data_IF_371852935961
#
_entry.id   IF_371852935961
#
_cell.length_a   1.000
_cell.length_b   1.000
_cell.length_c   1.000
_cell.angle_alpha   90.00
_cell.angle_beta   90.00
_cell.angle_gamma   90.00
#
_symmetry.space_group_name_H-M   'P 1'
#
loop_
_entity.id
_entity.type
_entity.pdbx_description
1 polymer ?
#
# COMPACT_ATOMS: atom_id res chain seq x y z
N UNK A 1 10.85 40.41 7.65
CA UNK A 1 11.83 38.66 7.51
C UNK A 1 11.47 37.68 8.41
N UNK A 2 10.60 36.75 8.11
CA UNK A 2 9.79 35.78 7.43
C UNK A 2 10.87 34.21 8.45
N UNK A 3 11.31 34.16 9.74
CA UNK A 3 12.02 33.12 10.41
C UNK A 3 10.77 31.86 10.83
N UNK A 4 10.90 31.37 9.58
CA UNK A 4 9.41 30.28 9.39
C UNK A 4 9.85 28.87 8.85
N UNK A 5 11.28 28.47 8.69
CA UNK A 5 11.37 26.90 8.15
C UNK A 5 12.64 26.28 9.19
N UNK A 6 14.04 27.07 9.68
CA UNK A 6 14.77 26.20 9.96
C UNK A 6 14.95 25.99 11.18
N UNK A 7 14.34 26.35 12.34
CA UNK A 7 14.44 26.76 13.25
C UNK A 7 13.48 25.85 14.37
N UNK A 8 13.38 24.46 13.35
CA UNK A 8 12.18 23.54 13.75
C UNK A 8 12.71 22.48 13.90
N UNK A 9 13.74 22.23 13.56
CA UNK A 9 14.52 20.64 13.38
C UNK A 9 14.22 19.64 11.99
N UNK A 10 13.03 19.91 11.40
CA UNK A 10 12.78 19.60 10.65
C UNK A 10 13.59 19.77 9.47
N UNK A 11 13.76 20.33 8.90
CA UNK A 11 14.56 21.02 7.72
C UNK A 11 15.97 20.26 7.66
N UNK A 12 16.76 19.84 8.80
CA UNK A 12 18.31 19.02 8.79
C UNK A 12 17.07 17.02 8.38
N UNK A 13 16.54 16.81 9.40
CA UNK A 13 16.17 15.38 9.16
C UNK A 13 15.51 15.23 7.92
N UNK A 14 14.75 15.98 7.14
CA UNK A 14 14.32 15.81 6.17
C UNK A 14 15.30 16.12 4.71
N UNK A 15 16.14 16.55 4.68
CA UNK A 15 17.63 17.01 4.19
C UNK A 15 17.98 15.49 3.95
N UNK A 16 18.42 14.52 5.26
CA UNK A 16 19.01 13.48 5.87
C UNK A 16 18.43 12.19 5.07
N UNK A 17 16.94 12.31 5.36
CA UNK A 17 15.97 11.34 5.04
C UNK A 17 16.37 11.26 3.16
N UNK A 18 16.12 12.17 2.87
CA UNK A 18 16.37 12.14 1.30
C UNK A 18 17.40 11.62 0.15
N UNK A 19 18.76 11.50 0.99
CA UNK A 19 19.45 11.09 0.62
C UNK A 19 19.84 9.13 0.87
N UNK A 20 18.64 8.41 1.60
CA UNK A 20 18.60 7.36 1.83
C UNK A 20 17.94 6.33 0.53
N UNK A 21 17.29 6.92 -0.10
CA UNK A 21 16.57 6.69 -1.32
C UNK A 21 17.62 6.43 -2.39
N UNK A 22 18.67 6.94 -2.43
CA UNK A 22 19.38 7.42 -3.57
C UNK A 22 20.60 6.30 -3.46
N UNK A 23 21.47 6.28 -2.22
CA UNK A 23 22.26 5.71 -1.77
C UNK A 23 22.44 4.15 -1.58
N UNK A 24 21.00 4.02 -0.81
CA UNK A 24 20.90 2.42 -0.19
C UNK A 24 20.02 1.44 -1.29
N UNK A 25 20.44 2.21 -2.36
CA UNK A 25 19.30 1.83 -3.15
C UNK A 25 18.19 2.40 -3.98
N UNK A 26 17.84 2.59 -5.29
CA UNK A 26 16.75 2.86 -5.33
C UNK A 26 15.42 2.16 -4.75
N UNK A 27 14.36 3.05 -5.23
CA UNK A 27 13.14 2.10 -4.40
C UNK A 27 12.82 1.09 -5.32
N UNK A 28 13.21 1.20 -6.70
CA UNK A 28 12.85 0.02 -7.37
C UNK A 28 14.10 -0.96 -7.56
N UNK A 29 15.18 -0.68 -7.08
CA UNK A 29 16.25 -1.86 -7.04
C UNK A 29 15.84 -2.83 -5.83
N UNK A 30 15.96 -2.14 -5.23
CA UNK A 30 15.31 -2.51 -3.78
C UNK A 30 14.05 -3.72 -3.88
N UNK A 31 12.67 -3.03 -4.43
CA UNK A 31 12.08 -3.69 -5.15
C UNK A 31 12.07 -4.92 -6.00
N UNK A 32 12.75 -5.35 -6.96
CA UNK A 32 13.31 -6.06 -7.78
C UNK A 32 14.54 -6.88 -7.13
N UNK A 33 15.04 -6.55 -6.01
CA UNK A 33 15.58 -7.48 -5.17
C UNK A 33 14.73 -8.22 -4.00
N UNK A 34 14.00 -7.64 -3.68
CA UNK A 34 13.29 -8.48 -2.99
C UNK A 34 12.67 -9.66 -3.88
N UNK A 35 11.37 -9.26 -5.09
CA UNK A 35 11.05 -10.27 -5.57
C UNK A 35 11.97 -11.10 -6.11
N UNK A 36 13.01 -10.71 -6.83
CA UNK A 36 14.52 -12.03 -6.70
C UNK A 36 14.17 -12.28 -5.76
N UNK A 37 14.25 -12.38 -4.48
CA UNK A 37 14.80 -13.47 -3.77
C UNK A 37 14.03 -14.15 -3.29
N UNK A 38 12.21 -13.25 -3.21
CA UNK A 38 11.19 -14.43 -3.09
C UNK A 38 10.77 -15.67 -3.98
N UNK A 39 11.53 -14.83 -5.19
CA UNK A 39 10.84 -16.61 -6.09
C UNK A 39 11.95 -16.97 -5.88
N UNK A 40 13.41 -16.56 -5.68
CA UNK A 40 14.67 -17.81 -5.89
C UNK A 40 14.36 -18.58 -4.57
N UNK A 41 13.71 -18.04 -3.08
CA UNK A 41 13.75 -19.04 -2.06
C UNK A 41 12.28 -19.81 -1.73
N UNK A 42 11.54 -20.03 -2.90
CA UNK A 42 10.93 -20.80 -3.22
C UNK A 42 9.15 -20.49 -2.55
N UNK A 43 9.15 -18.49 -2.74
CA UNK A 43 7.88 -17.80 -2.37
C UNK A 43 7.85 -17.22 -1.13
N UNK A 44 6.55 -16.91 -0.75
CA UNK A 44 6.63 -16.42 0.20
C UNK A 44 5.97 -17.23 1.53
N UNK A 45 5.88 -17.91 1.75
CA UNK A 45 5.15 -19.11 2.91
C UNK A 45 5.84 -18.59 4.39
N UNK A 46 7.41 -18.56 4.24
CA UNK A 46 8.01 -18.30 5.78
C UNK A 46 7.40 -16.69 6.26
N UNK A 47 7.30 -15.49 5.18
CA UNK A 47 6.11 -14.47 5.77
C UNK A 47 4.62 -15.11 5.76
N UNK A 48 4.21 -15.72 5.25
CA UNK A 48 2.56 -16.26 5.71
C UNK A 48 2.90 -16.86 6.91
N UNK A 49 3.84 -17.53 7.84
CA UNK A 49 4.20 -18.27 9.16
C UNK A 49 4.48 -16.50 9.85
N UNK A 50 4.61 -16.14 9.11
CA UNK A 50 4.61 -14.33 10.37
C UNK A 50 3.36 -13.77 10.55
N UNK A 51 2.33 -13.45 9.58
CA UNK A 51 1.41 -13.73 9.72
C UNK A 51 0.30 -13.83 10.56
N UNK A 52 0.57 -15.29 10.14
CA UNK A 52 -0.24 -16.39 11.05
C UNK A 52 0.46 -16.22 12.53
N UNK A 53 1.43 -16.21 13.05
CA UNK A 53 2.35 -15.92 14.14
C UNK A 53 1.38 -14.70 14.74
N UNK A 54 1.58 -13.29 14.11
CA UNK A 54 0.95 -12.08 14.66
C UNK A 54 -0.37 -12.20 14.74
N UNK A 55 -1.21 -12.93 13.93
CA UNK A 55 -2.72 -13.12 14.31
C UNK A 55 -2.87 -14.01 15.52
N UNK A 56 -1.81 -15.17 15.99
CA UNK A 56 -2.42 -15.86 16.74
C UNK A 56 -2.24 -15.25 18.17
N UNK A 57 -1.26 -14.05 18.18
CA UNK A 57 -1.08 -13.30 19.43
C UNK A 57 -1.80 -12.44 19.67
N UNK A 58 -3.12 -12.20 19.09
CA UNK A 58 -3.91 -10.99 19.22
C UNK A 58 -5.59 -11.39 19.42
N UNK A 59 -5.79 -11.58 20.99
CA UNK A 59 -7.14 -11.26 21.36
C UNK A 59 -7.92 -10.43 21.56
N UNK A 60 -7.25 -9.00 21.61
CA UNK A 60 -8.54 -8.42 22.21
C UNK A 60 -9.49 -7.31 20.93
N UNK A 61 -10.53 -7.48 20.96
CA UNK A 61 -11.63 -7.25 20.37
C UNK A 61 -11.29 -5.92 19.35
N UNK A 62 -10.77 -4.94 20.09
CA UNK A 62 -10.57 -3.57 19.57
C UNK A 62 -9.29 -3.91 18.06
N UNK A 63 -8.68 -4.89 18.34
CA UNK A 63 -7.42 -5.25 17.70
C UNK A 63 -7.49 -5.84 16.11
N UNK A 64 -8.95 -7.01 16.22
CA UNK A 64 -9.46 -7.83 15.28
C UNK A 64 -9.21 -7.06 13.88
N UNK A 65 -10.09 -5.86 13.66
CA UNK A 65 -10.04 -4.97 12.56
C UNK A 65 -8.25 -4.98 12.11
N UNK A 66 -7.55 -4.33 12.93
CA UNK A 66 -6.52 -4.22 12.26
C UNK A 66 -5.53 -5.24 11.81
N UNK A 67 -5.49 -6.57 12.68
CA UNK A 67 -4.98 -7.63 12.43
C UNK A 67 -5.49 -8.51 10.50
N UNK A 68 -7.41 -8.17 10.71
CA UNK A 68 -7.70 -8.65 9.53
C UNK A 68 -6.81 -7.94 8.10
N UNK A 69 -7.07 -6.27 8.61
CA UNK A 69 -6.73 -5.58 6.94
C UNK A 69 -5.34 -6.09 6.91
N UNK A 70 -4.52 -6.92 7.74
CA UNK A 70 -3.03 -6.59 7.44
C UNK A 70 -2.97 -8.28 6.57
N UNK A 71 -4.04 -9.60 7.24
CA UNK A 71 -4.08 -10.29 6.60
C UNK A 71 -4.56 -9.89 5.02
N UNK A 72 -5.55 -9.62 4.97
CA UNK A 72 -6.07 -9.13 3.42
C UNK A 72 -5.35 -8.31 2.60
N UNK A 73 -4.29 -7.73 3.20
CA UNK A 73 -3.75 -6.87 2.58
C UNK A 73 -2.43 -8.16 1.52
N UNK A 74 -1.50 -8.38 2.85
CA UNK A 74 -0.62 -9.75 2.70
C UNK A 74 -1.25 -10.69 1.32
N UNK A 75 -2.75 -11.21 1.47
CA UNK A 75 -3.18 -12.39 0.71
C UNK A 75 -3.56 -11.53 -0.46
N UNK A 76 -3.56 -10.39 -0.47
CA UNK A 76 -3.61 -9.69 -2.00
C UNK A 76 -2.02 -9.90 -2.77
N UNK A 77 -1.65 -9.36 -1.37
CA UNK A 77 0.29 -9.47 -2.41
C UNK A 77 0.11 -10.69 -2.76
N UNK A 78 0.04 -12.24 -1.72
CA UNK A 78 0.42 -13.30 -2.39
C UNK A 78 -0.64 -13.59 -3.68
N UNK A 79 -1.55 -13.15 -3.90
CA UNK A 79 -2.07 -13.57 -5.35
C UNK A 79 -1.70 -13.09 -6.43
N UNK A 80 -1.48 -11.88 -6.11
CA UNK A 80 -0.77 -10.70 -7.54
C UNK A 80 0.65 -11.74 -7.56
N UNK A 81 1.36 -11.95 -6.67
CA UNK A 81 2.77 -12.71 -6.93
C UNK A 81 2.35 -13.78 -7.71
N UNK A 82 1.60 -14.55 -6.81
CA UNK A 82 1.18 -16.05 -8.10
C UNK A 82 0.72 -15.25 -9.74
N UNK A 83 -0.17 -14.44 -9.33
CA UNK A 83 -0.63 -13.95 -11.61
C UNK A 83 0.36 -13.73 -11.90
N UNK A 84 1.19 -12.87 -11.37
CA UNK A 84 2.61 -11.87 -12.01
C UNK A 84 3.56 -12.88 -12.84
N UNK A 85 3.68 -13.88 -11.92
CA UNK A 85 4.62 -15.14 -12.18
C UNK A 85 4.24 -15.65 -13.33
N UNK A 86 2.98 -16.10 -13.72
CA UNK A 86 1.91 -16.89 -14.67
C UNK A 86 2.20 -15.84 -15.71
N UNK A 87 2.16 -14.56 -15.61
CA UNK A 87 1.92 -13.90 -17.04
C UNK A 87 3.02 -13.01 -17.08
N UNK A 88 4.28 -13.32 -16.78
CA UNK A 88 5.82 -12.91 -17.01
C UNK A 88 7.00 -11.98 -16.24
N UNK A 89 7.78 -12.14 -16.92
CA UNK A 89 8.88 -10.77 -15.96
C UNK A 89 8.69 -9.59 -15.63
N UNK A 90 7.93 -8.94 -17.13
CA UNK A 90 7.70 -7.38 -17.77
C UNK A 90 6.67 -7.02 -16.30
N UNK A 91 5.42 -7.88 -16.26
CA UNK A 91 4.30 -7.35 -15.09
C UNK A 91 5.19 -7.50 -13.79
N UNK A 92 5.77 -8.70 -13.39
CA UNK A 92 6.28 -8.81 -12.02
C UNK A 92 7.14 -7.42 -11.86
N UNK A 93 7.77 -7.43 -13.06
CA UNK A 93 8.43 -5.65 -12.59
C UNK A 93 8.43 -4.26 -12.59
N UNK A 94 6.91 -4.45 -13.25
CA UNK A 94 5.91 -3.30 -13.52
C UNK A 94 5.26 -3.34 -11.97
N UNK A 95 5.02 -4.00 -11.19
CA UNK A 95 4.57 -4.28 -10.41
C UNK A 95 5.27 -4.27 -9.00
N UNK A 96 6.76 -4.70 -9.13
CA UNK A 96 7.65 -4.98 -7.96
C UNK A 96 7.47 -3.55 -6.51
N UNK A 97 7.49 -2.58 -6.69
CA UNK A 97 7.28 -1.38 -6.40
C UNK A 97 6.03 -1.68 -5.33
N UNK A 98 4.75 -1.72 -6.36
CA UNK A 98 3.89 -1.52 -5.72
C UNK A 98 3.57 -3.06 -4.24
N UNK A 99 4.14 -4.06 -5.15
CA UNK A 99 3.87 -5.11 -3.77
C UNK A 99 4.58 -5.21 -3.01
N UNK A 100 6.00 -4.76 -3.35
CA UNK A 100 7.17 -4.23 -1.84
C UNK A 100 6.77 -2.85 -0.49
N UNK A 101 5.67 -2.20 -1.35
CA UNK A 101 4.98 -1.70 -0.49
C UNK A 101 4.00 -1.84 0.13
N UNK A 102 2.82 -2.75 -0.65
CA UNK A 102 2.20 -3.45 0.05
C UNK A 102 2.61 -4.07 1.03
N UNK A 103 3.86 -5.15 0.74
CA UNK A 103 4.26 -6.43 1.58
C UNK A 103 4.73 -5.72 3.24
N UNK A 104 5.36 -4.48 2.91
CA UNK A 104 5.94 -3.50 4.16
C UNK A 104 4.69 -3.59 5.38
N UNK A 105 3.85 -2.62 4.53
CA UNK A 105 2.58 -1.76 4.96
C UNK A 105 1.81 -3.14 5.96
N UNK A 106 1.55 -4.05 4.97
CA UNK A 106 0.97 -5.66 5.88
C UNK A 106 1.57 -6.13 7.07
N UNK A 107 3.37 -6.05 7.01
CA UNK A 107 3.67 -6.59 7.84
C UNK A 107 4.09 -5.52 9.35
N UNK A 108 3.93 -4.25 8.92
CA UNK A 108 4.14 -3.02 9.49
C UNK A 108 3.04 -3.15 10.62
N UNK A 109 1.63 -2.87 9.73
CA UNK A 109 0.49 -3.33 10.27
C UNK A 109 0.23 -4.36 11.36
N UNK A 110 0.75 -5.76 11.00
CA UNK A 110 0.88 -7.34 11.48
C UNK A 110 1.77 -6.87 13.11
N UNK A 111 3.04 -6.20 12.73
CA UNK A 111 3.77 -6.36 14.03
C UNK A 111 3.39 -5.10 15.03
N UNK A 112 2.84 -3.96 14.68
CA UNK A 112 2.39 -2.86 15.52
C UNK A 112 1.05 -3.21 16.18
N UNK A 113 0.26 -4.07 15.45
CA UNK A 113 -0.55 -4.77 16.32
C UNK A 113 -0.72 -5.99 17.63
N UNK A 114 0.47 -7.13 17.30
CA UNK A 114 1.10 -8.14 18.25
C UNK A 114 1.61 -7.12 19.20
N UNK A 115 2.11 -5.79 18.80
CA UNK A 115 2.85 -5.33 19.66
C UNK A 115 1.70 -4.68 21.02
N UNK A 116 0.55 -4.28 19.82
CA UNK A 116 -0.29 -3.43 20.95
C UNK A 116 -0.94 -4.68 21.67
N UNK A 117 -1.02 -5.61 21.42
CA UNK A 117 -1.56 -6.84 22.16
C UNK A 117 -0.82 -7.20 23.61
N UNK A 118 0.83 -7.14 23.61
CA UNK A 118 1.59 -6.80 24.35
C UNK A 118 1.38 -5.59 25.29
N UNK A 119 1.37 -4.66 25.20
CA UNK A 119 1.69 -3.42 25.86
C UNK A 119 -0.01 -3.45 26.50
N UNK A 120 -1.25 -3.93 25.93
CA UNK A 120 -2.39 -3.49 26.85
C UNK A 120 -2.50 -4.44 27.62
N UNK A 121 -1.71 -5.81 27.61
CA UNK A 121 -1.36 -6.70 28.49
C UNK A 121 -0.76 -6.27 29.79
N UNK A 122 0.47 -6.25 29.11
CA UNK A 122 1.52 -6.19 30.47
C UNK A 122 1.87 -4.57 30.61
N UNK A 123 1.60 -3.83 29.53
CA UNK A 123 1.60 -2.22 30.45
C UNK A 123 0.36 -1.31 30.81
N UNK A 124 -0.77 -1.96 30.62
CA UNK A 124 -1.94 -1.50 30.37
C UNK A 124 -2.04 -0.08 29.13
N UNK A 125 -1.40 0.32 28.30
CA UNK A 125 -1.43 1.17 27.62
C UNK A 125 -2.10 0.80 26.37
N UNK A 126 -2.76 2.11 25.92
CA UNK A 126 -4.10 1.88 24.86
C UNK A 126 -3.39 2.55 23.30
N UNK A 127 -1.90 3.14 23.71
CA UNK A 127 -1.25 4.27 22.75
C UNK A 127 -1.15 3.70 21.18
N UNK A 128 -0.13 2.09 21.67
CA UNK A 128 -0.10 1.47 20.61
C UNK A 128 -1.32 0.83 19.79
N UNK A 129 -1.97 0.08 20.91
CA UNK A 129 -3.45 -0.07 20.02
C UNK A 129 -4.39 1.23 19.26
N UNK A 130 -4.51 2.40 19.05
CA UNK A 130 -4.74 3.56 18.55
C UNK A 130 -3.60 3.81 17.53
N UNK A 131 -2.61 3.11 17.49
CA UNK A 131 -1.63 3.77 16.45
C UNK A 131 -2.39 2.49 15.64
N UNK A 132 -2.34 1.00 16.06
CA UNK A 132 -2.68 -0.20 14.92
C UNK A 132 -4.31 0.42 14.43
N UNK A 133 -4.89 1.14 14.80
CA UNK A 133 -6.37 1.44 14.18
C UNK A 133 -6.28 2.03 13.50
N UNK A 134 -5.25 3.02 13.66
CA UNK A 134 -5.05 4.55 12.48
C UNK A 134 -4.05 3.90 11.17
N UNK A 135 -3.37 3.51 11.40
CA UNK A 135 -2.85 2.45 10.57
C UNK A 135 -4.01 1.57 9.73
N UNK A 136 -4.67 0.88 10.29
CA UNK A 136 -5.83 -0.03 9.89
C UNK A 136 -6.42 0.54 8.79
N UNK A 137 -7.18 1.97 9.36
CA UNK A 137 -7.88 2.86 8.72
C UNK A 137 -7.16 3.33 7.40
N UNK A 138 -6.03 3.48 7.07
CA UNK A 138 -5.56 3.88 5.80
C UNK A 138 -5.23 2.67 4.68
N UNK A 139 -4.78 3.12 3.52
CA UNK A 139 -4.99 2.33 2.10
C UNK A 139 -3.74 1.59 2.60
N UNK A 140 -3.59 0.48 2.69
CA UNK A 140 -1.88 -0.08 2.65
C UNK A 140 -1.71 -1.37 1.88
N UNK A 141 -3.07 -1.72 0.63
CA UNK A 141 -2.83 -2.04 -0.23
C UNK A 141 -2.71 -0.95 -1.27
N UNK A 142 -1.95 -1.10 -1.64
CA UNK A 142 -1.32 -0.27 -3.72
C UNK A 142 -1.30 -1.60 -4.88
N UNK A 143 -1.68 -2.48 -5.02
CA UNK A 143 -2.00 -3.58 -5.86
C UNK A 143 -3.03 -3.33 -6.98
N UNK A 144 -4.23 -2.71 -6.65
CA UNK A 144 -4.93 -2.18 -7.01
C UNK A 144 -4.85 -1.60 -8.43
N UNK A 145 -4.66 -2.10 -9.73
CA UNK A 145 -4.60 -1.86 -10.61
C UNK A 145 -5.13 -0.34 -11.14
N UNK A 146 -4.80 0.41 -11.81
CA UNK A 146 -4.89 1.43 -13.19
C UNK A 146 -4.31 1.24 -14.17
N UNK A 147 -5.49 0.69 -15.17
CA UNK A 147 -5.57 0.55 -16.45
C UNK A 147 -4.43 0.02 -16.94
N UNK A 148 -3.65 -1.00 -17.40
CA UNK A 148 -2.84 -1.35 -17.71
C UNK A 148 -2.60 -0.82 -19.40
N UNK A 149 -3.33 -1.24 -20.45
CA UNK A 149 -3.71 -0.48 -21.57
C UNK A 149 -2.81 0.98 -21.70
N UNK A 150 -3.58 2.43 -20.75
CA UNK A 150 -3.32 3.06 -20.76
C UNK A 150 -1.20 3.40 -20.32
N UNK A 151 -0.94 2.78 -19.49
CA UNK A 151 0.36 3.01 -19.36
C UNK A 151 1.21 2.20 -20.21
N UNK A 152 1.15 1.15 -21.09
CA UNK A 152 1.78 0.55 -22.13
C UNK A 152 1.94 2.11 -23.28
N UNK A 153 0.40 2.57 -23.94
CA UNK A 153 0.51 3.90 -24.99
C UNK A 153 1.16 4.50 -24.30
N UNK A 154 1.25 5.36 -22.91
CA UNK A 154 1.97 6.35 -22.34
C UNK A 154 3.34 5.90 -22.80
N UNK A 155 3.77 4.77 -22.34
CA UNK A 155 4.99 4.52 -22.04
C UNK A 155 6.39 4.56 -23.47
N UNK A 156 4.94 4.18 -24.78
CA UNK A 156 5.74 4.21 -26.26
C UNK A 156 5.29 5.29 -27.00
N UNK A 157 4.65 6.89 -26.20
CA UNK A 157 4.39 7.74 -27.07
C UNK A 157 3.17 7.57 -28.08
N UNK A 158 2.21 6.32 -28.19
CA UNK A 158 1.39 5.92 -28.68
C UNK A 158 -0.18 6.50 -28.53
N UNK A 159 -0.53 7.24 -29.52
CA UNK A 159 -1.62 8.06 -29.47
C UNK A 159 -2.93 6.85 -29.46
N UNK A 160 -3.33 6.75 -28.07
CA UNK A 160 -4.35 6.56 -27.57
C UNK A 160 -5.20 8.02 -27.81
N UNK A 161 -6.80 7.90 -27.66
CA UNK A 161 -8.03 8.91 -27.71
C UNK A 161 -6.66 9.76 -26.48
N UNK A 162 -7.06 11.35 -27.44
CA UNK A 162 -5.95 12.30 -26.72
C UNK A 162 -5.95 12.22 -24.97
N UNK A 163 -5.08 12.72 -24.35
CA UNK A 163 -5.27 12.39 -22.89
C UNK A 163 -6.59 13.37 -22.13
N UNK A 164 -6.75 14.50 -23.18
CA UNK A 164 -7.86 15.40 -23.07
C UNK A 164 -9.34 15.15 -22.88
N UNK A 165 -9.56 14.48 -24.34
CA UNK A 165 -10.76 13.11 -24.16
C UNK A 165 -10.97 11.97 -23.37
N UNK A 166 -10.39 11.56 -22.54
CA UNK A 166 -10.14 10.53 -21.38
C UNK A 166 -10.87 11.48 -20.53
N UNK A 167 -10.30 12.72 -20.04
CA UNK A 167 -10.89 13.62 -18.96
C UNK A 167 -12.25 14.34 -19.28
N UNK A 168 -12.89 14.57 -20.46
CA UNK A 168 -14.01 14.97 -20.90
C UNK A 168 -14.91 13.90 -20.93
N UNK A 169 -14.43 12.95 -20.52
CA UNK A 169 -15.79 11.91 -20.06
C UNK A 169 -16.66 11.88 -18.80
N UNK A 170 -18.06 12.63 -19.22
CA UNK A 170 -18.62 13.30 -17.70
C UNK A 170 -18.93 11.80 -16.55
N UNK A 171 -18.27 11.38 -15.98
CA UNK A 171 -18.55 10.09 -14.69
C UNK A 171 -18.49 11.07 -14.27
N UNK A 172 -19.33 12.22 -13.55
CA UNK A 172 -19.91 12.82 -11.91
C UNK A 172 -20.56 13.86 -13.15
N UNK A 173 -22.22 13.47 -13.31
CA UNK A 173 -23.47 14.40 -12.76
C UNK A 173 -23.68 13.53 -12.10
N UNK A 174 -23.46 14.01 -10.75
CA UNK A 174 -24.51 14.15 -9.91
C UNK A 174 -26.23 13.78 -9.86
N UNK A 175 -26.75 12.50 -9.41
CA UNK A 175 -28.17 12.15 -9.63
C UNK A 175 -28.84 13.13 -8.34
N UNK A 176 -29.15 14.60 -9.00
CA UNK A 176 -30.16 15.23 -8.10
C UNK A 176 -30.74 16.42 -9.22
N UNK A 177 -32.26 15.45 -9.74
CA UNK A 177 -33.15 16.21 -9.60
C UNK A 177 -33.54 17.36 -11.16
N UNK A 178 -34.45 17.02 -12.07
CA UNK A 178 -35.48 17.96 -13.14
C UNK A 178 -36.01 16.47 -13.59
N UNK A 179 -37.53 16.64 -14.06
CA UNK A 179 -38.41 18.04 -14.19
C UNK A 179 -39.97 17.33 -14.31
N UNK A 180 -41.17 18.42 -14.15
CA UNK A 180 -41.95 18.68 -14.49
C UNK A 180 -43.22 17.07 -14.74
N UNK A 181 -43.98 17.96 -14.44
CA UNK A 181 -45.18 18.72 -14.70
C UNK A 181 -45.35 18.92 -15.97
N UNK A 182 -46.37 17.71 -16.37
CA UNK A 182 -47.35 18.71 -17.54
C UNK A 182 -48.66 17.49 -17.77
N UNK A 183 -49.95 17.75 -17.55
CA UNK A 183 -51.52 18.05 -18.10
C UNK A 183 -51.44 16.40 -18.92
N UNK A 184 -52.25 15.58 -18.57
CA UNK A 184 -53.90 15.63 -19.03
C UNK A 184 -54.50 15.88 -17.53
#
# INVERSE_FOLDING_TARGET
>A
MLPQVEDTGLPPLLRDAQVLPIWEGTTNVLALDLLRTVIGNGGIESVENEFERCSRAVDAPRLQCAVQTALDAFQTAAEWLRTAQAEGSEVLQAGARRFARTLGHALELAYTTRHAQWSLEHEQDGRSAAAAERMAAQPINHLTESDGEGTDALAREQAGTSLFERYDTPKFRSGSDSSHRERV
#
